data_IF_198986017262
#
_entry.id   IF_198986017262
#
_cell.length_a   1.000
_cell.length_b   1.000
_cell.length_c   1.000
_cell.angle_alpha   90.00
_cell.angle_beta   90.00
_cell.angle_gamma   90.00
#
_symmetry.space_group_name_H-M   'P 1'
#
loop_
_entity.id
_entity.type
_entity.pdbx_description
1 polymer ?
#
# COMPACT_ATOMS: atom_id res chain seq x y z
N UNK A 1 -22.53 -15.71 3.18
CA UNK A 1 -20.91 -16.13 3.53
C UNK A 1 -20.28 -16.82 2.27
N UNK A 2 -19.08 -16.88 1.78
CA UNK A 2 -18.34 -17.75 0.86
C UNK A 2 -17.51 -18.29 1.57
N UNK A 3 -17.03 -19.51 1.23
CA UNK A 3 -16.03 -20.30 2.30
C UNK A 3 -14.81 -20.57 1.35
N UNK A 4 -13.97 -20.72 1.26
CA UNK A 4 -12.53 -20.96 0.43
C UNK A 4 -12.19 -21.81 1.10
N UNK A 5 -11.86 -22.99 0.70
CA UNK A 5 -11.21 -24.38 1.23
C UNK A 5 -9.72 -24.13 0.25
N UNK A 6 -8.72 -24.34 1.19
CA UNK A 6 -7.11 -24.38 0.76
C UNK A 6 -6.72 -25.97 0.35
N UNK A 7 -6.62 -26.74 0.18
CA UNK A 7 -6.11 -28.57 0.28
C UNK A 7 -4.28 -28.41 -0.17
N UNK A 8 -4.09 -29.23 1.33
CA UNK A 8 -2.15 -29.03 0.23
C UNK A 8 -1.55 -28.12 0.54
N UNK A 9 -1.71 -27.38 1.39
CA UNK A 9 -0.79 -26.57 2.14
C UNK A 9 0.53 -27.27 2.97
N UNK A 10 1.80 -26.23 2.62
CA UNK A 10 2.77 -26.62 2.79
C UNK A 10 3.14 -26.56 4.05
N UNK A 11 3.78 -27.52 5.06
CA UNK A 11 3.68 -27.34 6.71
C UNK A 11 4.51 -26.04 7.16
N UNK A 12 5.83 -25.56 6.25
CA UNK A 12 6.33 -24.60 6.31
C UNK A 12 5.50 -23.30 6.18
N UNK A 13 4.40 -23.07 4.85
CA UNK A 13 4.12 -21.89 4.12
C UNK A 13 2.48 -21.98 5.47
N UNK A 14 2.76 -23.26 6.37
CA UNK A 14 1.37 -23.09 7.38
C UNK A 14 1.60 -22.09 8.64
N UNK A 15 3.13 -22.39 9.18
CA UNK A 15 4.19 -22.34 10.12
C UNK A 15 4.33 -20.46 9.99
N UNK A 16 4.33 -20.48 8.65
CA UNK A 16 4.71 -18.49 8.26
C UNK A 16 3.48 -17.75 9.15
N UNK A 17 2.48 -18.91 7.73
CA UNK A 17 1.05 -17.80 8.13
C UNK A 17 0.81 -17.56 9.67
N UNK A 18 0.90 -19.09 10.33
CA UNK A 18 0.59 -18.84 11.49
C UNK A 18 1.67 -17.95 12.76
N UNK A 19 3.05 -17.96 12.58
CA UNK A 19 3.51 -16.63 12.71
C UNK A 19 3.10 -15.20 12.79
N UNK A 20 2.81 -15.10 11.07
CA UNK A 20 2.80 -13.70 11.02
C UNK A 20 0.90 -13.32 11.55
N UNK A 21 0.18 -14.22 11.76
CA UNK A 21 -0.93 -14.11 12.11
C UNK A 21 -0.76 -13.55 13.31
N UNK A 22 -0.34 -14.60 14.70
CA UNK A 22 0.37 -13.96 15.96
C UNK A 22 0.87 -12.63 16.03
N UNK A 23 1.98 -12.19 15.38
CA UNK A 23 2.57 -10.83 15.17
C UNK A 23 1.59 -9.76 14.68
N UNK A 24 0.66 -9.92 14.41
CA UNK A 24 -0.16 -9.35 13.69
C UNK A 24 -1.21 -9.09 14.53
N UNK A 25 -1.49 -9.88 15.18
CA UNK A 25 -2.85 -10.04 16.59
C UNK A 25 -4.21 -10.42 15.80
N UNK A 26 -3.99 -10.75 14.79
CA UNK A 26 -4.78 -11.56 14.13
C UNK A 26 -5.09 -13.01 13.82
N UNK A 27 -6.73 -13.25 13.87
CA UNK A 27 -6.72 -14.94 13.45
C UNK A 27 -5.93 -15.74 12.11
N UNK A 28 -5.65 -16.71 12.30
CA UNK A 28 -5.13 -17.02 10.65
C UNK A 28 -5.71 -16.67 9.33
N UNK A 29 -7.69 -16.93 10.16
CA UNK A 29 -8.22 -17.03 8.78
C UNK A 29 -8.46 -15.38 8.02
N UNK A 30 -8.47 -14.21 8.98
CA UNK A 30 -8.02 -12.84 8.76
C UNK A 30 -6.88 -12.56 8.13
N UNK A 31 -5.54 -13.06 8.84
CA UNK A 31 -4.12 -12.79 8.20
C UNK A 31 -4.50 -13.41 6.55
N UNK A 32 -4.88 -14.66 6.63
CA UNK A 32 -4.77 -15.35 4.78
C UNK A 32 -5.98 -14.38 4.16
N UNK A 33 -6.99 -13.97 4.12
CA UNK A 33 -7.56 -12.97 3.88
C UNK A 33 -7.49 -11.43 3.32
N UNK A 34 -6.17 -10.88 4.78
CA UNK A 34 -5.35 -9.60 4.64
C UNK A 34 -4.67 -9.73 2.77
N UNK A 35 -3.70 -10.82 2.74
CA UNK A 35 -2.44 -11.69 2.00
C UNK A 35 -3.14 -11.41 0.76
N UNK A 36 -4.51 -12.03 0.63
CA UNK A 36 -5.29 -12.71 -0.49
C UNK A 36 -5.53 -10.80 -1.10
N UNK A 37 -6.53 -10.22 -0.29
CA UNK A 37 -6.57 -8.94 -0.77
C UNK A 37 -5.22 -8.07 -1.15
N UNK A 38 -4.35 -7.87 -0.18
CA UNK A 38 -3.11 -7.30 -0.65
C UNK A 38 -2.08 -7.67 -2.08
N UNK A 39 -2.85 -9.13 -2.49
CA UNK A 39 -2.27 -9.67 -3.82
C UNK A 39 -2.86 -9.54 -4.91
N UNK A 40 -4.15 -9.34 -5.04
CA UNK A 40 -4.81 -8.87 -5.71
C UNK A 40 -5.10 -7.55 -6.10
N UNK A 41 -4.51 -6.65 -4.99
CA UNK A 41 -4.37 -5.15 -5.33
C UNK A 41 -2.86 -4.89 -6.15
N UNK A 42 -1.83 -5.78 -5.33
CA UNK A 42 -0.41 -5.84 -6.41
C UNK A 42 -0.25 -6.39 -7.30
N UNK A 43 -1.30 -7.39 -7.51
CA UNK A 43 -0.95 -8.22 -8.99
C UNK A 43 -2.26 -7.15 -9.89
N UNK A 44 -2.90 -6.45 -9.46
CA UNK A 44 -4.04 -5.25 -10.14
C UNK A 44 -3.23 -4.06 -10.43
N UNK A 45 -2.25 -3.59 -9.15
CA UNK A 45 -1.29 -2.50 -9.88
C UNK A 45 -0.71 -2.64 -10.97
N UNK A 46 -1.22 -2.05 -12.11
CA UNK A 46 -0.17 -2.04 -13.06
C UNK A 46 0.97 -1.27 -13.03
N UNK A 47 2.99 -1.93 -13.14
CA UNK A 47 3.90 -0.53 -13.16
C UNK A 47 3.85 0.48 -13.63
N UNK A 48 3.10 0.46 -14.67
CA UNK A 48 2.41 1.42 -15.60
C UNK A 48 1.53 2.41 -14.78
N UNK A 49 0.38 1.84 -14.20
CA UNK A 49 -0.40 2.95 -13.70
C UNK A 49 0.66 3.57 -12.28
N UNK A 50 1.01 2.77 -11.54
CA UNK A 50 1.93 3.58 -10.31
C UNK A 50 3.01 4.79 -11.11
N UNK A 51 3.57 4.21 -12.53
CA UNK A 51 4.67 5.48 -12.75
C UNK A 51 3.73 6.30 -13.39
N UNK A 52 2.55 6.22 -14.14
CA UNK A 52 1.91 7.03 -14.34
C UNK A 52 1.28 8.29 -13.26
N UNK A 53 0.94 7.46 -12.42
CA UNK A 53 0.59 8.51 -11.22
C UNK A 53 2.01 9.29 -10.54
N UNK A 54 2.84 8.46 -10.33
CA UNK A 54 4.59 9.20 -10.07
C UNK A 54 4.72 10.44 -10.70
N UNK A 55 4.66 10.13 -11.95
CA UNK A 55 4.70 10.96 -13.66
C UNK A 55 3.67 12.25 -13.12
N UNK A 56 2.00 11.70 -12.95
CA UNK A 56 1.26 13.06 -12.63
C UNK A 56 1.35 14.14 -11.75
N UNK A 57 2.04 13.53 -10.54
CA UNK A 57 2.40 14.27 -9.34
C UNK A 57 3.79 14.96 -9.62
N UNK A 58 4.67 13.95 -10.09
CA UNK A 58 6.06 14.96 -10.61
C UNK A 58 5.93 16.86 -11.54
N UNK A 59 4.56 16.52 -12.36
CA UNK A 59 4.11 17.98 -13.44
C UNK A 59 3.48 18.14 -12.51
N UNK A 60 3.35 18.52 -11.33
CA UNK A 60 2.04 19.14 -10.57
C UNK A 60 2.81 20.96 -10.35
N UNK A 61 2.47 21.47 -11.26
CA UNK A 61 3.11 23.32 -11.06
C UNK A 61 2.17 24.02 -10.03
N UNK A 62 2.53 24.16 -8.66
CA UNK A 62 1.85 25.19 -8.05
C UNK A 62 1.25 26.29 -8.37
N UNK A 63 2.14 26.75 -9.33
CA UNK A 63 1.93 28.23 -9.95
C UNK A 63 0.68 28.21 -10.82
N UNK A 64 0.32 27.12 -11.39
CA UNK A 64 -0.83 26.74 -12.29
C UNK A 64 -2.23 26.88 -11.83
N UNK A 65 -1.55 26.45 -10.10
CA UNK A 65 -3.40 26.59 -9.31
C UNK A 65 -3.12 27.67 -8.03
N UNK A 66 -2.56 28.85 -8.40
CA UNK A 66 -2.03 29.77 -7.76
C UNK A 66 -1.76 29.31 -6.04
N UNK A 67 -1.16 28.18 -5.87
CA UNK A 67 -0.29 28.10 -4.66
C UNK A 67 0.87 28.36 -4.69
N UNK A 68 1.61 29.01 -3.49
CA UNK A 68 2.81 29.51 -3.52
C UNK A 68 3.68 28.31 -3.42
N UNK A 69 5.06 28.70 -4.02
CA UNK A 69 5.65 27.36 -4.14
C UNK A 69 6.25 27.04 -2.65
N UNK A 70 6.29 26.22 -1.80
CA UNK A 70 6.69 25.40 -0.31
C UNK A 70 8.42 25.63 -0.33
N UNK A 71 9.09 26.80 -1.35
CA UNK A 71 10.16 26.74 -0.88
C UNK A 71 9.92 28.56 -0.04
N UNK A 72 9.32 29.49 -1.09
CA UNK A 72 8.52 30.61 -0.42
C UNK A 72 8.16 30.86 1.07
N UNK A 73 6.83 29.81 0.97
CA UNK A 73 6.67 29.27 2.71
C UNK A 73 7.65 28.97 3.41
N UNK A 74 8.28 27.88 3.43
CA UNK A 74 9.88 28.28 4.15
C UNK A 74 10.80 28.82 4.43
N UNK A 75 10.46 29.90 3.38
CA UNK A 75 11.53 30.99 4.14
C UNK A 75 10.76 31.79 4.78
N UNK A 76 9.69 32.20 4.64
CA UNK A 76 8.80 32.98 5.42
C UNK A 76 9.16 32.52 6.81
N UNK A 77 8.68 31.35 6.97
CA UNK A 77 8.67 31.05 8.30
C UNK A 77 10.07 30.81 9.02
N UNK A 78 11.45 30.81 8.41
CA UNK A 78 12.52 31.19 9.05
C UNK A 78 13.00 32.28 9.40
N UNK A 79 12.00 33.54 8.62
CA UNK A 79 12.51 34.71 9.17
C UNK A 79 11.41 35.74 9.79
N UNK A 80 10.90 34.46 11.18
CA UNK A 80 9.64 34.92 11.99
C UNK A 80 10.50 34.42 13.55
#
# INVERSE_FOLDING_TARGET
MTILHVQNVPEELYARLKRRAQAQRRSLSAEVIALLEWALEEAEASPQAVLASIRRRRFFNPAAVNVPDSTTLLRQDRGR
#
